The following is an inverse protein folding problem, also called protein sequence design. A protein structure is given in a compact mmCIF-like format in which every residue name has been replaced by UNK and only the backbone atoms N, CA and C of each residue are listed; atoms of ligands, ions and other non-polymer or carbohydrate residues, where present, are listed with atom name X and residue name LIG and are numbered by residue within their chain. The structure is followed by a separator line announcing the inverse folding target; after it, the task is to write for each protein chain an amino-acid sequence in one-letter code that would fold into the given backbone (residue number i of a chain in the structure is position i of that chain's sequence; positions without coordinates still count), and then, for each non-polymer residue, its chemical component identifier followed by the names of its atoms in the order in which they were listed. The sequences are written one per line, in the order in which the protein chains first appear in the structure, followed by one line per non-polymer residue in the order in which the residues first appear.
data_IF_491505012829
#
_entry.id   IF_491505012829
#
_cell.length_a   1.000
_cell.length_b   1.000
_cell.length_c   1.000
_cell.angle_alpha   90.00
_cell.angle_beta   90.00
_cell.angle_gamma   90.00
#
_symmetry.space_group_name_H-M   'P 1'
#
loop_
_entity.id
_entity.type
_entity.pdbx_description
1 polymer ?
#
# COMPACT_ATOMS: atom_id res chain seq x y z
N UNK A 1 -41.00 12.70 -1.04
CA UNK A 1 -40.08 12.06 -0.66
C UNK A 1 -39.05 12.32 -1.61
N UNK A 2 -38.04 13.20 -1.25
CA UNK A 2 -37.21 13.79 -2.49
C UNK A 2 -35.30 13.35 -1.75
N UNK A 3 -35.53 12.65 -2.52
CA UNK A 3 -34.06 12.09 -2.75
C UNK A 3 -32.92 12.91 -2.63
N UNK A 4 -32.25 13.26 -1.67
CA UNK A 4 -30.92 13.93 -1.71
C UNK A 4 -30.32 13.48 -2.75
N UNK A 5 -30.01 14.36 -3.59
CA UNK A 5 -28.63 13.97 -4.51
C UNK A 5 -27.12 13.81 -3.60
N UNK A 6 -26.59 12.13 -3.36
CA UNK A 6 -25.66 12.42 -2.94
C UNK A 6 -24.21 13.47 -3.40
N UNK A 7 -24.31 14.72 -2.95
CA UNK A 7 -22.89 15.44 -3.17
C UNK A 7 -21.67 13.81 -3.34
N UNK A 8 -21.23 13.88 -4.73
CA UNK A 8 -20.07 12.57 -4.97
C UNK A 8 -18.81 13.11 -4.03
N UNK A 9 -18.47 13.14 -3.15
CA UNK A 9 -17.46 13.61 -1.56
C UNK A 9 -16.61 13.85 -2.53
N UNK A 10 -15.69 14.61 -2.59
CA UNK A 10 -14.55 14.51 -3.61
C UNK A 10 -13.43 14.11 -2.77
N UNK A 11 -12.01 13.40 -3.66
CA UNK A 11 -10.83 12.38 -3.03
C UNK A 11 -10.63 13.73 -1.71
N UNK A 12 -10.69 15.44 -2.04
CA UNK A 12 -10.01 15.74 -0.78
C UNK A 12 -10.57 16.49 0.41
N UNK A 13 -12.03 16.09 0.05
CA UNK A 13 -13.27 15.95 1.11
C UNK A 13 -13.04 14.35 1.97
N UNK A 14 -12.43 13.51 1.65
CA UNK A 14 -12.42 12.21 2.27
C UNK A 14 -11.24 12.71 2.93
N UNK A 15 -10.00 13.21 2.09
CA UNK A 15 -8.62 13.14 3.41
C UNK A 15 -9.09 14.41 4.30
N UNK A 16 -9.35 15.21 4.34
CA UNK A 16 -9.92 16.63 5.10
C UNK A 16 -11.06 15.68 6.27
N UNK A 17 -12.03 14.60 5.63
CA UNK A 17 -13.07 14.05 6.71
C UNK A 17 -12.03 13.21 7.43
N UNK A 18 -11.43 12.04 7.11
CA UNK A 18 -10.74 11.39 7.68
C UNK A 18 -9.65 11.41 8.69
N UNK A 19 -8.88 13.27 8.54
CA UNK A 19 -7.89 13.17 9.21
C UNK A 19 -8.55 14.44 10.77
N UNK A 20 -9.59 14.59 10.75
CA UNK A 20 -10.59 15.27 11.58
C UNK A 20 -10.48 14.56 13.20
N UNK A 21 -10.73 13.62 13.34
CA UNK A 21 -10.40 13.30 14.87
C UNK A 21 -9.09 12.27 15.29
N UNK A 22 -7.87 12.55 13.75
CA UNK A 22 -6.65 11.85 14.23
C UNK A 22 -6.69 10.27 14.05
N UNK A 23 -8.12 9.91 13.94
CA UNK A 23 -7.64 7.96 13.56
C UNK A 23 -8.32 7.58 11.91
N UNK A 24 -7.57 6.58 11.81
CA UNK A 24 -8.08 6.37 10.52
C UNK A 24 -8.53 4.59 10.58
N UNK A 25 -9.49 4.48 10.45
CA UNK A 25 -10.13 3.07 9.81
C UNK A 25 -9.26 2.13 8.91
N UNK A 26 -9.13 0.96 8.78
CA UNK A 26 -8.90 -0.01 7.51
C UNK A 26 -10.13 0.19 6.09
N UNK A 27 -11.16 0.25 6.26
CA UNK A 27 -11.54 1.10 5.57
C UNK A 27 -11.68 2.77 5.11
N UNK A 28 -11.61 3.32 5.95
CA UNK A 28 -11.16 4.66 5.78
C UNK A 28 -9.34 4.74 4.71
N UNK A 29 -8.50 3.85 5.30
CA UNK A 29 -7.59 4.03 4.17
C UNK A 29 -7.80 3.22 3.00
N UNK A 30 -8.40 2.15 2.86
CA UNK A 30 -8.85 1.69 1.54
C UNK A 30 -9.60 2.84 0.85
N UNK A 31 -10.34 3.59 1.49
CA UNK A 31 -11.00 4.35 0.25
C UNK A 31 -10.01 5.43 0.32
N UNK A 32 -9.31 5.85 1.30
CA UNK A 32 -8.06 6.96 0.52
C UNK A 32 -7.52 6.11 -0.68
N UNK A 33 -6.88 5.13 -0.48
CA UNK A 33 -5.91 4.06 -1.64
C UNK A 33 -6.58 4.31 -2.63
N UNK A 34 -7.88 3.78 -3.03
CA UNK A 34 -9.16 3.92 -4.14
C UNK A 34 -9.17 5.45 -5.03
N UNK A 35 -9.18 6.15 -3.85
CA UNK A 35 -8.83 7.28 -4.60
C UNK A 35 -7.42 8.36 -5.03
N UNK A 36 -6.61 7.56 -4.72
CA UNK A 36 -5.63 7.69 -5.22
C UNK A 36 -5.15 7.03 -6.77
N UNK A 37 -6.30 5.66 -6.64
CA UNK A 37 -6.29 5.15 -7.80
C UNK A 37 -7.53 6.13 -8.84
N UNK A 38 -8.06 6.81 -8.35
CA UNK A 38 -9.54 7.44 -9.24
C UNK A 38 -8.59 8.60 -9.80
N UNK A 39 -7.69 9.04 -8.48
CA UNK A 39 -6.88 10.18 -9.32
C UNK A 39 -6.01 10.12 -10.96
N UNK A 40 -5.18 8.78 -10.56
CA UNK A 40 -4.61 8.59 -11.60
C UNK A 40 -5.17 7.87 -12.75
N UNK A 41 -6.31 7.43 -12.85
CA UNK A 41 -6.84 7.18 -13.76
C UNK A 41 -7.90 8.54 -14.35
N UNK A 42 -7.79 9.34 -13.78
CA UNK A 42 -8.55 10.91 -13.84
C UNK A 42 -7.59 11.62 -14.76
N UNK A 43 -6.39 11.20 -14.64
CA UNK A 43 -4.97 11.93 -15.62
C UNK A 43 -4.78 10.90 -16.75
N UNK A 44 -5.59 10.11 -17.23
CA UNK A 44 -5.36 9.03 -18.27
C UNK A 44 -4.61 7.75 -18.17
N UNK A 45 -4.20 7.48 -17.25
CA UNK A 45 -3.38 6.29 -17.14
C UNK A 45 -4.27 5.17 -16.32
N UNK A 46 -3.99 3.94 -17.04
CA UNK A 46 -4.72 2.85 -16.20
C UNK A 46 -3.64 2.42 -15.21
N UNK A 47 -4.90 2.10 -13.91
CA UNK A 47 -4.57 2.22 -12.51
C UNK A 47 -4.83 0.85 -11.62
N UNK A 48 -4.87 0.46 -11.20
CA UNK A 48 -6.29 -0.53 -10.32
C UNK A 48 -5.62 -0.79 -8.34
N UNK A 49 -5.91 -0.80 -7.46
CA UNK A 49 -5.32 -1.40 -6.22
C UNK A 49 -5.08 -2.54 -6.32
N UNK A 50 -4.36 -3.30 -6.20
CA UNK A 50 -4.08 -4.75 -6.45
C UNK A 50 -4.12 -5.05 -5.45
N UNK A 51 -3.43 -4.65 -4.33
CA UNK A 51 -3.62 -5.24 -2.98
C UNK A 51 -3.35 -3.87 -1.81
N UNK A 52 -4.15 -4.65 -0.50
CA UNK A 52 -4.30 -4.09 0.54
C UNK A 52 -4.20 -4.83 1.91
N UNK A 53 -2.92 -4.76 2.39
CA UNK A 53 -2.48 -5.98 3.81
C UNK A 53 -2.57 -5.18 4.85
N UNK A 54 -3.91 -4.75 5.39
CA UNK A 54 -4.15 -3.82 6.51
C UNK A 54 -2.58 -4.22 7.93
N UNK A 55 -2.11 -2.93 8.09
CA UNK A 55 -0.76 -3.06 9.41
C UNK A 55 0.53 -2.99 8.26
N UNK A 56 0.57 -4.26 7.10
CA UNK A 56 1.86 -4.27 6.25
C UNK A 56 2.03 -3.34 5.08
N UNK A 57 0.96 -2.97 4.07
CA UNK A 57 0.84 -2.24 3.68
C UNK A 57 0.05 -2.28 1.85
N UNK A 58 0.54 -0.87 1.23
CA UNK A 58 -1.02 -1.46 -0.17
C UNK A 58 0.44 -1.47 -1.40
N UNK A 59 -0.55 -2.24 -2.29
CA UNK A 59 0.07 -1.68 -3.97
C UNK A 59 -1.17 -1.35 -4.89
N UNK A 60 -0.29 -0.12 -5.76
CA UNK A 60 -1.25 0.51 -6.43
C UNK A 60 -0.49 -0.53 -7.63
N UNK A 61 -1.10 -0.76 -8.91
CA UNK A 61 -0.75 -1.14 -9.95
C UNK A 61 -1.16 -0.28 -10.66
N UNK A 62 -0.06 0.57 -12.23
CA UNK A 62 -0.26 1.14 -13.06
C UNK A 62 0.21 0.41 -14.10
N UNK A 63 -0.48 0.77 -15.50
CA UNK A 63 -0.10 0.41 -16.62
C UNK A 63 0.52 0.72 -17.85
N UNK A 64 0.91 0.89 -18.63
CA UNK A 64 1.39 1.46 -19.64
C UNK A 64 1.85 0.33 -21.05
N UNK A 65 1.16 0.99 -22.13
CA UNK A 65 1.93 0.07 -23.40
C UNK A 65 3.36 0.23 -23.83
N UNK A 66 3.77 1.06 -23.55
CA UNK A 66 5.12 1.69 -23.44
C UNK A 66 6.39 1.67 -22.06
N UNK A 67 7.89 1.59 -22.14
CA UNK A 67 8.03 1.91 -21.24
C UNK A 67 7.75 3.50 -20.36
N UNK A 68 7.41 5.01 -21.80
CA UNK A 68 7.63 6.06 -21.42
C UNK A 68 6.68 6.53 -20.73
N UNK A 69 5.33 5.88 -21.53
CA UNK A 69 3.60 5.88 -20.61
C UNK A 69 4.13 4.98 -19.16
N UNK A 70 4.72 3.55 -18.97
CA UNK A 70 4.65 3.38 -17.60
C UNK A 70 5.51 4.18 -16.38
N UNK A 71 6.18 4.82 -16.91
CA UNK A 71 7.42 5.87 -15.86
C UNK A 71 6.44 7.05 -16.05
N UNK A 72 5.21 7.62 -17.16
CA UNK A 72 4.59 8.88 -16.71
C UNK A 72 3.45 8.39 -15.98
N UNK A 73 3.05 7.16 -15.82
CA UNK A 73 2.08 6.71 -15.04
C UNK A 73 2.65 6.46 -13.77
N UNK A 74 3.36 5.93 -13.40
CA UNK A 74 4.69 6.01 -12.01
C UNK A 74 4.48 7.27 -11.31
N UNK A 75 5.16 8.20 -11.95
CA UNK A 75 5.68 9.90 -11.67
C UNK A 75 3.96 10.28 -11.38
N UNK A 76 2.83 10.07 -12.09
CA UNK A 76 1.38 10.52 -11.31
C UNK A 76 0.92 9.83 -10.29
N UNK A 77 0.92 8.35 -10.08
CA UNK A 77 0.97 8.04 -9.35
C UNK A 77 1.80 8.30 -7.73
N UNK A 78 2.88 8.77 -7.88
CA UNK A 78 3.43 9.25 -6.48
C UNK A 78 2.60 10.31 -6.43
N UNK A 79 2.65 11.68 -7.26
CA UNK A 79 2.18 12.62 -7.27
C UNK A 79 0.24 12.46 -6.16
N UNK A 80 -0.16 11.29 -7.37
CA UNK A 80 -1.50 11.42 -6.47
C UNK A 80 -1.75 10.44 -5.18
N UNK A 81 -0.60 10.07 -4.20
CA UNK A 81 -0.27 9.10 -3.31
C UNK A 81 0.26 10.58 -2.48
N UNK A 82 0.95 10.93 -2.56
CA UNK A 82 1.82 12.18 -1.90
C UNK A 82 0.07 13.11 -1.55
N UNK A 83 -0.86 13.39 -2.73
CA UNK A 83 -1.75 14.25 -2.23
C UNK A 83 -3.08 13.30 -1.23
N UNK A 84 -2.87 12.59 -1.29
CA UNK A 84 -4.21 11.59 -0.94
C UNK A 84 -4.07 10.51 0.24
N UNK A 85 -2.80 9.48 -0.19
CA UNK A 85 -2.29 8.49 1.09
C UNK A 85 -1.59 9.10 1.91
N UNK A 86 -0.23 9.88 1.93
CA UNK A 86 0.35 10.73 2.67
C UNK A 86 0.04 11.40 3.52
N UNK A 87 -1.06 12.58 3.63
CA UNK A 87 -1.49 13.14 4.81
C UNK A 87 -2.28 11.76 5.70
N UNK A 88 -2.61 10.71 5.59
CA UNK A 88 -3.63 9.68 6.03
C UNK A 88 -2.56 8.67 6.81
N UNK A 89 -1.65 7.70 5.28
CA UNK A 89 -0.69 6.89 6.18
C UNK A 89 0.01 6.92 7.54
N UNK A 90 0.62 7.90 7.97
CA UNK A 90 0.98 8.01 9.30
C UNK A 90 0.24 7.84 10.37
N UNK A 91 -0.84 8.72 10.59
CA UNK A 91 -1.86 8.44 11.24
C UNK A 91 -2.58 6.98 11.31
N UNK A 92 -2.68 6.19 9.94
CA UNK A 92 -2.72 5.47 10.15
C UNK A 92 -1.95 4.26 10.30
N UNK A 93 -0.44 4.23 9.91
CA UNK A 93 0.65 3.26 10.66
C UNK A 93 1.02 3.86 12.55
N UNK A 94 0.39 4.79 12.78
CA UNK A 94 0.86 4.67 14.18
C UNK A 94 -0.54 4.20 14.69
N UNK A 95 -1.48 4.12 14.43
CA UNK A 95 -2.49 2.98 15.32
C UNK A 95 -2.56 1.70 14.82
N UNK A 96 -2.68 1.42 13.56
CA UNK A 96 -2.80 -0.10 12.81
C UNK A 96 -1.59 -0.52 12.71
N UNK A 97 -0.71 -0.03 12.52
CA UNK A 97 0.73 -0.96 12.17
C UNK A 97 1.58 -1.59 13.27
N UNK A 98 2.40 -2.75 12.31
CA UNK A 98 2.94 -3.94 13.59
C UNK A 98 3.88 -2.77 14.25
N UNK A 99 3.93 -2.92 15.99
CA UNK A 99 4.97 -2.81 16.83
C UNK A 99 5.97 -3.31 16.96
N UNK A 100 7.12 -2.48 17.27
CA UNK A 100 8.27 -3.50 17.13
C UNK A 100 8.67 -4.54 17.19
N UNK A 101 8.25 -5.25 18.03
CA UNK A 101 8.30 -6.95 18.26
C UNK A 101 7.76 -7.53 17.32
N UNK A 102 6.48 -7.25 16.69
CA UNK A 102 5.92 -7.62 15.61
C UNK A 102 6.57 -7.56 14.28
N UNK A 103 6.60 -6.22 14.53
CA UNK A 103 7.79 -6.07 13.01
C UNK A 103 9.15 -6.96 12.93
N UNK A 104 10.26 -7.06 13.72
CA UNK A 104 11.09 -8.13 14.15
C UNK A 104 10.45 -9.46 13.79
N UNK A 105 9.82 -9.75 14.38
CA UNK A 105 9.17 -11.31 13.73
C UNK A 105 8.88 -11.70 12.74
N UNK A 106 7.96 -10.50 12.35
CA UNK A 106 7.87 -10.20 10.48
C UNK A 106 9.01 -10.40 9.79
N UNK A 107 9.74 -10.20 10.18
CA UNK A 107 11.19 -9.43 9.08
C UNK A 107 11.78 -10.70 9.24
N UNK A 108 12.68 -11.51 9.98
CA UNK A 108 12.34 -13.37 10.65
C UNK A 108 11.99 -13.82 10.19
N UNK A 109 10.20 -13.80 9.98
CA UNK A 109 9.77 -14.91 9.28
C UNK A 109 9.69 -14.91 7.76
N UNK A 110 9.84 -13.65 7.40
CA UNK A 110 9.97 -13.33 5.74
C UNK A 110 11.54 -13.70 5.31
N UNK A 111 12.61 -13.38 6.09
CA UNK A 111 14.15 -13.79 5.55
C UNK A 111 14.44 -15.30 5.81
N UNK A 112 13.85 -15.90 6.11
CA UNK A 112 13.90 -17.30 6.74
C UNK A 112 12.61 -17.96 5.59
N UNK A 113 11.90 -17.80 5.20
CA UNK A 113 11.05 -18.09 4.37
C UNK A 113 11.92 -17.88 2.51
N UNK A 114 12.36 -16.49 2.66
CA UNK A 114 13.10 -16.39 1.05
C UNK A 114 14.71 -16.76 1.38
N UNK A 115 15.04 -17.49 2.43
CA UNK A 115 16.50 -18.21 2.90
C UNK A 115 16.03 -19.79 2.66
N UNK A 116 14.99 -20.43 2.66
CA UNK A 116 14.33 -21.87 2.27
C UNK A 116 13.84 -21.97 0.60
N UNK A 117 13.63 -20.91 0.41
CA UNK A 117 13.75 -20.78 -1.29
C UNK A 117 14.75 -20.67 -1.80
N UNK A 118 16.00 -20.71 -1.14
CA UNK A 118 17.48 -20.72 -2.06
C UNK A 118 17.65 -19.62 -2.21
N UNK A 119 16.85 -18.36 -1.81
CA UNK A 119 17.23 -17.19 -2.25
C UNK A 119 18.55 -16.18 -1.23
N UNK A 120 20.07 -15.66 -1.47
CA UNK A 120 20.86 -15.09 -1.13
C UNK A 120 20.20 -13.97 -0.05
N UNK A 121 19.84 -13.65 0.75
CA UNK A 121 19.69 -12.38 1.37
C UNK A 121 20.02 -11.89 2.62
N UNK A 122 21.34 -12.95 2.65
CA UNK A 122 21.79 -12.20 3.80
C UNK A 122 22.23 -10.70 3.78
N UNK A 123 22.50 -9.37 4.67
CA UNK A 123 22.99 -8.14 5.33
C UNK A 123 21.98 -7.20 4.18
N UNK A 124 20.73 -7.39 4.02
CA UNK A 124 19.94 -6.55 2.38
C UNK A 124 18.90 -6.02 3.22
N UNK A 125 18.98 -4.59 3.13
CA UNK A 125 17.76 -4.35 3.38
C UNK A 125 16.27 -4.66 2.93
N UNK A 126 15.44 -5.32 3.64
CA UNK A 126 13.73 -5.85 3.43
C UNK A 126 13.99 -4.61 2.05
N UNK A 127 13.29 -3.44 1.76
CA UNK A 127 12.79 -2.91 0.90
C UNK A 127 13.85 -3.24 -0.44
N UNK A 128 14.95 -3.45 -0.30
CA UNK A 128 15.74 -3.73 -1.55
C UNK A 128 15.25 -4.98 -2.10
N UNK A 129 15.30 -6.14 -1.49
CA UNK A 129 14.75 -7.42 -1.70
C UNK A 129 13.53 -7.13 -2.49
N UNK A 130 12.73 -6.25 -2.08
CA UNK A 130 11.31 -5.86 -3.42
C UNK A 130 11.57 -5.70 -4.81
N UNK A 131 12.94 -4.87 -4.82
CA UNK A 131 12.74 -4.49 -5.82
C UNK A 131 13.77 -5.00 -7.11
N UNK A 132 14.36 -6.33 -6.26
CA UNK A 132 15.22 -7.57 -6.96
C UNK A 132 14.52 -8.13 -7.67
N UNK A 133 14.51 -8.68 -9.30
CA UNK A 133 14.34 -9.57 -10.02
C UNK A 133 14.62 -10.72 -9.35
N UNK A 134 15.92 -10.87 -8.91
CA UNK A 134 16.81 -12.43 -8.86
C UNK A 134 16.06 -12.60 -7.29
N UNK A 135 15.14 -12.62 -6.52
CA UNK A 135 14.18 -12.75 -5.10
C UNK A 135 13.12 -13.01 -5.68
N UNK A 136 13.10 -14.97 -5.78
CA UNK A 136 11.88 -15.47 -6.01
C UNK A 136 11.17 -15.73 -4.92
N UNK A 137 9.53 -16.07 -5.14
CA UNK A 137 8.89 -15.64 -4.00
C UNK A 137 8.36 -15.05 -2.72
N UNK A 138 8.70 -13.28 -3.22
CA UNK A 138 8.87 -12.36 -2.18
C UNK A 138 7.06 -12.47 -1.69
N UNK A 139 5.84 -12.51 -2.72
CA UNK A 139 4.57 -12.79 -2.48
C UNK A 139 4.48 -13.34 -1.90
N UNK A 140 4.77 -14.73 -1.44
CA UNK A 140 3.89 -15.94 -1.04
C UNK A 140 4.49 -16.20 0.73
N UNK A 141 6.31 -15.53 0.50
CA UNK A 141 7.09 -15.73 1.65
C UNK A 141 6.34 -13.80 2.95
N UNK A 142 6.06 -12.90 1.75
CA UNK A 142 5.14 -11.75 2.85
C UNK A 142 3.73 -11.82 3.00
N UNK A 143 3.00 -12.84 2.60
CA UNK A 143 2.23 -13.19 3.08
C UNK A 143 2.53 -14.31 4.23
N UNK A 144 3.10 -15.00 4.12
CA UNK A 144 3.63 -16.05 5.09
C UNK A 144 3.58 -15.36 6.37
N UNK A 145 4.34 -14.14 6.61
CA UNK A 145 4.68 -13.39 7.90
C UNK A 145 3.54 -12.87 8.17
N UNK A 146 3.08 -11.99 7.21
CA UNK A 146 1.48 -11.47 7.04
C UNK A 146 1.14 -12.55 8.44
N UNK A 147 0.53 -13.76 7.91
CA UNK A 147 -0.30 -14.43 8.41
C UNK A 147 0.37 -15.24 9.73
N UNK A 148 1.58 -15.24 9.84
CA UNK A 148 2.50 -15.84 11.42
C UNK A 148 2.45 -14.22 12.50
N UNK A 149 2.15 -13.05 11.78
CA UNK A 149 1.99 -12.58 13.24
C UNK A 149 0.86 -12.26 13.39
N UNK A 150 -0.07 -12.39 12.53
CA UNK A 150 -1.48 -12.15 12.73
C UNK A 150 -1.79 -13.47 13.56
N UNK A 151 -1.02 -14.38 14.07
CA UNK A 151 -1.76 -15.61 14.89
C UNK A 151 -0.93 -15.90 16.24
N UNK A 152 -0.04 -14.77 16.26
CA UNK A 152 0.70 -14.70 17.69
C UNK A 152 -0.22 -13.81 19.12
#
# INVERSE_FOLDING_TARGET
MTTRPGTAETPDALVAEVSRDGRVTHGEMERVLLAAVACVRAAGYEAELDEFRPRTGWSIGVMGDDPATAEAADVELDRCEARFVGPVADAYFAEHGLSDSERELWDRTFVDCLRRRGNEVEDRPIPELFTDPSVVGIGDCSEAADAFVASG
#
